data_IF_660249724878
#
_entry.id   IF_660249724878
#
_cell.length_a   1.000
_cell.length_b   1.000
_cell.length_c   1.000
_cell.angle_alpha   90.00
_cell.angle_beta   90.00
_cell.angle_gamma   90.00
#
_symmetry.space_group_name_H-M   'P 1'
#
loop_
_entity.id
_entity.type
_entity.pdbx_description
1 polymer ?
#
# COMPACT_ATOMS: atom_id res chain seq x y z
N UNK A 1 -20.19 3.19 -4.73
CA UNK A 1 -20.07 4.64 -5.61
C UNK A 1 -19.94 6.13 -5.49
N UNK A 2 -19.15 7.19 -4.70
CA UNK A 2 -18.89 8.00 -4.73
C UNK A 2 -20.00 9.23 -5.18
N UNK A 3 -20.68 10.08 -4.39
CA UNK A 3 -22.08 10.96 -4.98
C UNK A 3 -21.15 11.43 -5.83
N UNK A 4 -22.01 12.49 -6.28
CA UNK A 4 -21.65 13.62 -7.46
C UNK A 4 -20.99 14.96 -6.38
N UNK A 5 -21.39 15.28 -5.62
CA UNK A 5 -20.75 16.08 -4.74
C UNK A 5 -19.88 16.00 -4.03
N UNK A 6 -19.34 14.00 -3.69
CA UNK A 6 -17.98 14.15 -3.26
C UNK A 6 -16.78 13.86 -4.02
N UNK A 7 -17.14 13.62 -5.26
CA UNK A 7 -16.23 13.71 -6.56
C UNK A 7 -15.78 15.16 -6.53
N UNK A 8 -16.74 16.31 -6.53
CA UNK A 8 -16.71 17.39 -7.04
C UNK A 8 -15.62 18.15 -6.06
N UNK A 9 -16.16 17.33 -4.68
CA UNK A 9 -15.55 18.34 -3.83
C UNK A 9 -14.02 17.51 -3.39
N UNK A 10 -13.45 16.24 -4.00
CA UNK A 10 -12.03 15.73 -4.14
C UNK A 10 -11.28 16.23 -4.67
N UNK A 11 -12.06 16.13 -6.32
CA UNK A 11 -11.55 17.43 -7.11
C UNK A 11 -11.32 18.69 -7.04
N UNK A 12 -11.94 19.18 -6.49
CA UNK A 12 -11.65 20.86 -6.05
C UNK A 12 -10.21 20.58 -5.18
N UNK A 13 -10.28 20.14 -4.26
CA UNK A 13 -9.01 19.93 -3.30
C UNK A 13 -7.73 19.45 -3.20
N UNK A 14 -8.02 18.63 -4.52
CA UNK A 14 -6.77 17.64 -4.98
C UNK A 14 -5.30 18.54 -5.17
N UNK A 15 -5.56 19.62 -5.69
CA UNK A 15 -4.76 20.46 -6.29
C UNK A 15 -4.16 21.37 -5.04
N UNK A 16 -4.79 21.51 -3.82
CA UNK A 16 -4.19 21.70 -2.59
C UNK A 16 -3.13 20.25 -1.95
N UNK A 17 -4.00 19.49 -1.70
CA UNK A 17 -3.04 18.35 -1.30
C UNK A 17 -1.77 18.17 -1.93
N UNK A 18 -2.07 17.99 -3.41
CA UNK A 18 -0.71 18.12 -4.57
C UNK A 18 0.34 19.09 -3.91
N UNK A 19 0.20 20.03 -3.65
CA UNK A 19 1.36 21.49 -3.20
C UNK A 19 1.39 21.06 -2.16
N UNK A 20 0.96 20.01 -1.23
CA UNK A 20 1.23 19.80 0.07
C UNK A 20 1.34 18.28 0.75
N UNK A 21 1.10 17.35 -0.73
CA UNK A 21 1.49 16.16 -0.38
C UNK A 21 2.54 15.54 0.26
N UNK A 22 3.98 16.27 0.34
CA UNK A 22 5.10 16.10 1.20
C UNK A 22 5.19 16.15 2.55
N UNK A 23 4.23 17.44 3.08
CA UNK A 23 3.70 17.53 4.28
C UNK A 23 2.61 16.74 5.09
N UNK A 24 1.76 16.21 3.97
CA UNK A 24 0.45 15.26 4.89
C UNK A 24 1.42 14.27 4.58
N UNK A 25 2.00 13.79 3.87
CA UNK A 25 2.50 12.16 4.51
C UNK A 25 3.78 12.41 5.36
N UNK A 26 4.20 13.17 5.75
CA UNK A 26 4.94 13.00 6.48
C UNK A 26 4.53 13.36 7.97
N UNK A 27 3.72 14.23 8.05
CA UNK A 27 2.27 14.11 9.27
C UNK A 27 1.97 12.63 9.32
N UNK A 28 1.48 12.27 8.39
CA UNK A 28 0.85 10.54 8.53
C UNK A 28 2.12 9.63 9.03
N UNK A 29 3.32 9.53 8.29
CA UNK A 29 4.12 8.61 9.08
C UNK A 29 4.29 8.59 10.25
N UNK A 30 4.39 10.11 10.35
CA UNK A 30 4.88 10.35 12.10
C UNK A 30 4.09 9.86 13.10
N UNK A 31 2.89 10.23 12.79
CA UNK A 31 1.78 10.11 14.01
C UNK A 31 1.30 8.57 13.78
N UNK A 32 0.77 8.33 13.07
CA UNK A 32 0.62 6.92 12.60
C UNK A 32 2.04 5.71 13.65
N UNK A 33 3.05 5.73 13.28
CA UNK A 33 4.21 5.07 13.27
C UNK A 33 4.67 5.28 14.65
N UNK A 34 4.41 6.45 15.25
CA UNK A 34 4.71 6.63 17.00
C UNK A 34 3.65 5.93 17.39
N UNK A 35 2.04 5.65 17.28
CA UNK A 35 1.19 5.08 17.76
C UNK A 35 1.11 4.12 17.66
N UNK A 36 1.13 3.07 16.66
CA UNK A 36 1.13 2.34 15.98
C UNK A 36 2.61 1.41 15.57
N UNK A 37 3.55 1.43 16.87
CA UNK A 37 5.11 0.82 16.66
C UNK A 37 5.11 -1.04 15.70
N UNK A 38 4.42 -1.62 16.27
CA UNK A 38 3.69 -2.88 15.44
C UNK A 38 4.46 -2.64 13.42
N UNK A 39 3.40 -1.67 12.85
CA UNK A 39 3.57 -1.18 11.83
C UNK A 39 4.86 -0.81 11.10
N UNK A 40 5.84 -0.90 11.85
CA UNK A 40 7.35 -0.61 11.79
C UNK A 40 8.11 -1.97 11.20
N UNK A 41 7.37 -3.28 11.57
CA UNK A 41 8.11 -4.38 11.18
C UNK A 41 7.20 -4.11 9.09
N UNK A 42 6.27 -3.67 8.96
CA UNK A 42 6.11 -3.53 7.47
C UNK A 42 6.61 -2.39 6.96
N UNK A 43 6.58 -1.19 7.58
CA UNK A 43 7.19 0.03 6.99
C UNK A 43 8.82 0.11 7.02
N UNK A 44 8.97 -0.02 5.71
CA UNK A 44 10.74 0.33 5.66
C UNK A 44 11.35 1.62 6.04
N UNK A 45 11.87 2.33 7.34
CA UNK A 45 12.34 3.17 7.75
C UNK A 45 13.29 4.01 6.84
N UNK A 46 14.54 3.27 6.03
CA UNK A 46 15.17 4.05 5.21
C UNK A 46 14.64 4.25 4.01
N UNK A 47 13.43 3.99 3.63
CA UNK A 47 12.76 4.62 2.37
C UNK A 47 11.74 5.77 2.84
N UNK A 48 11.75 5.98 4.11
CA UNK A 48 10.83 6.97 4.62
C UNK A 48 11.95 8.18 5.02
N UNK A 49 13.07 7.90 5.40
CA UNK A 49 14.14 8.78 5.90
C UNK A 49 14.54 9.34 4.18
N UNK A 50 14.38 8.68 3.10
CA UNK A 50 15.03 9.17 1.80
C UNK A 50 14.22 9.95 0.95
N UNK A 51 12.77 9.65 1.70
CA UNK A 51 11.71 10.90 1.11
C UNK A 51 11.23 10.30 -0.06
N UNK A 52 11.16 9.34 -0.84
CA UNK A 52 10.51 8.70 -2.17
C UNK A 52 8.86 8.47 -1.75
N UNK A 53 8.47 7.77 -0.45
CA UNK A 53 7.15 7.98 -0.30
C UNK A 53 5.58 8.27 -0.40
N UNK A 54 6.45 9.70 -0.56
CA UNK A 54 4.86 10.80 -0.32
C UNK A 54 4.15 10.59 -1.76
N UNK A 55 5.07 10.43 -2.82
CA UNK A 55 4.06 10.88 -3.90
C UNK A 55 3.62 9.67 -4.67
N UNK A 56 3.44 8.50 -4.29
CA UNK A 56 3.01 7.30 -4.80
C UNK A 56 1.32 7.44 -4.59
N UNK A 57 1.06 7.79 -2.72
CA UNK A 57 0.04 8.30 -1.95
C UNK A 57 -1.04 9.22 -2.97
N UNK A 58 -0.34 10.46 -3.24
CA UNK A 58 -1.01 11.64 -3.67
C UNK A 58 -1.57 11.34 -5.18
N UNK A 59 -0.47 10.52 -5.65
CA UNK A 59 -0.70 9.99 -7.18
C UNK A 59 -2.21 9.13 -7.13
N UNK A 60 -1.86 8.06 -6.62
CA UNK A 60 -3.20 7.24 -6.33
C UNK A 60 -4.45 8.03 -6.02
N UNK A 61 -4.50 8.77 -5.38
CA UNK A 61 -5.99 9.93 -4.62
C UNK A 61 -5.90 10.44 -6.41
N UNK A 62 -4.90 11.39 -6.66
CA UNK A 62 -5.43 12.37 -7.97
C UNK A 62 -6.11 11.30 -8.58
N UNK A 63 -5.58 10.01 -9.37
CA UNK A 63 -6.38 9.28 -10.00
C UNK A 63 -7.49 8.99 -9.85
N UNK A 64 -7.85 8.52 -8.53
CA UNK A 64 -9.34 8.35 -7.67
C UNK A 64 -10.23 9.30 -8.03
N UNK A 65 -9.60 10.93 -7.95
CA UNK A 65 -10.42 11.81 -7.92
C UNK A 65 -11.02 12.06 -9.89
N UNK A 66 -9.79 11.77 -10.59
CA UNK A 66 -10.62 11.93 -11.99
C UNK A 66 -11.56 10.52 -12.16
N UNK A 67 -11.33 9.50 -12.39
CA UNK A 67 -11.83 8.46 -12.24
C UNK A 67 -11.26 7.06 -11.73
N UNK A 68 -12.20 6.26 -11.04
CA UNK A 68 -11.83 5.37 -10.21
C UNK A 68 -11.40 4.02 -10.97
N UNK A 69 -12.28 3.99 -12.20
CA UNK A 69 -11.81 2.78 -12.97
C UNK A 69 -10.34 2.96 -13.64
N UNK A 70 -9.22 4.30 -14.06
CA UNK A 70 -8.43 3.93 -14.48
C UNK A 70 -7.82 3.53 -13.41
N UNK A 71 -7.55 3.53 -12.33
CA UNK A 71 -7.25 3.20 -11.69
C UNK A 71 -6.43 1.26 -11.26
N UNK A 72 -6.95 0.65 -11.57
CA UNK A 72 -6.94 -1.15 -11.55
C UNK A 72 -5.43 -1.01 -11.83
N UNK A 73 -5.26 -1.07 -13.08
CA UNK A 73 -3.65 -1.13 -13.61
C UNK A 73 -2.76 -1.17 -12.81
N UNK A 74 -2.58 0.39 -11.66
CA UNK A 74 -1.87 0.88 -10.95
C UNK A 74 -2.25 0.19 -9.55
N UNK A 75 -3.28 0.35 -9.09
CA UNK A 75 -3.68 -0.77 -7.66
C UNK A 75 -3.63 -1.91 -8.05
N UNK A 76 -3.25 -3.17 -9.05
CA UNK A 76 -2.34 -4.17 -9.30
C UNK A 76 -1.34 -4.26 -8.82
N UNK A 77 -0.42 -3.13 -9.71
CA UNK A 77 0.92 -2.92 -9.39
C UNK A 77 1.62 -2.51 -7.61
N UNK A 78 0.47 -2.12 -7.59
CA UNK A 78 1.02 -1.90 -5.84
C UNK A 78 -0.01 -2.70 -4.82
N UNK A 79 -0.77 -3.35 -5.32
CA UNK A 79 -1.39 -5.03 -4.73
C UNK A 79 -0.69 -6.24 -4.53
N UNK A 80 0.48 -5.98 -5.75
CA UNK A 80 1.42 -7.42 -5.62
C UNK A 80 2.26 -6.74 -4.39
N UNK A 81 2.58 -5.65 -4.06
CA UNK A 81 3.64 -5.19 -3.05
C UNK A 81 2.78 -5.52 -2.00
N UNK A 82 1.60 -4.56 -1.56
CA UNK A 82 0.93 -5.29 -0.54
C UNK A 82 0.53 -6.51 0.03
N UNK A 83 0.56 -6.56 -1.02
CA UNK A 83 -0.18 -8.72 -0.93
C UNK A 83 1.31 -9.50 -0.15
N UNK A 84 2.71 -8.93 -0.92
CA UNK A 84 4.17 -9.59 -0.42
C UNK A 84 4.41 -8.89 0.94
N UNK A 85 3.58 -8.10 1.20
CA UNK A 85 3.85 -7.33 2.72
C UNK A 85 3.09 -7.57 3.88
N UNK A 86 2.39 -8.72 3.26
CA UNK A 86 1.31 -9.41 4.37
C UNK A 86 -0.02 -8.24 4.29
N UNK A 87 -0.13 -6.89 3.55
CA UNK A 87 -1.37 -5.98 3.90
C UNK A 87 -2.60 -6.80 4.53
N UNK A 88 -3.33 -6.77 5.23
CA UNK A 88 -4.65 -7.00 5.35
C UNK A 88 -5.69 -6.47 5.61
N UNK A 89 -7.05 -6.63 5.51
CA UNK A 89 -8.25 -5.65 5.39
C UNK A 89 -8.06 -4.71 6.57
N UNK A 90 -7.66 -5.12 7.73
CA UNK A 90 -7.47 -4.48 9.17
C UNK A 90 -6.24 -3.62 9.29
N UNK A 91 -5.58 -3.55 8.42
CA UNK A 91 -4.87 -2.33 8.19
C UNK A 91 -5.34 -0.85 7.57
N UNK A 92 -6.54 -1.15 6.63
CA UNK A 92 -6.90 -0.08 5.95
C UNK A 92 -7.74 1.35 7.21
N UNK A 93 -8.22 0.33 7.94
CA UNK A 93 -9.15 1.90 8.74
C UNK A 93 -7.99 2.27 9.20
N UNK A 94 -6.68 2.25 10.29
CA UNK A 94 -5.64 2.64 10.41
C UNK A 94 -5.21 3.61 9.63
N UNK A 95 -4.80 3.61 8.55
CA UNK A 95 -4.13 3.93 7.53
C UNK A 95 -4.88 5.08 7.19
N UNK A 96 -6.44 5.07 7.20
CA UNK A 96 -7.16 6.03 6.80
C UNK A 96 -7.33 6.93 8.02
N UNK A 97 -7.38 6.43 8.91
CA UNK A 97 -7.61 7.61 10.17
C UNK A 97 -6.44 8.37 10.25
N UNK A 98 -5.03 8.52 10.14
CA UNK A 98 -4.30 9.07 10.03
C UNK A 98 -4.08 9.68 9.08
N UNK A 99 -4.77 9.07 7.83
CA UNK A 99 -4.38 9.92 6.77
C UNK A 99 -5.23 11.63 6.22
N UNK A 100 -6.94 11.05 7.02
CA UNK A 100 -7.60 12.28 7.38
C UNK A 100 -7.42 13.14 8.48
N UNK A 101 -6.36 12.99 9.69
CA UNK A 101 -5.66 13.78 10.45
C UNK A 101 -4.98 14.27 9.93
N UNK A 102 -3.94 13.85 9.21
CA UNK A 102 -2.76 14.76 8.53
C UNK A 102 -3.24 15.75 7.19
N UNK A 103 -4.63 15.34 6.69
CA UNK A 103 -5.49 16.35 5.92
C UNK A 103 -6.02 17.51 6.68
N UNK A 104 -6.78 16.92 8.03
CA UNK A 104 -7.10 17.85 8.41
C UNK A 104 -5.92 19.14 9.31
N UNK A 105 -4.83 18.59 9.92
CA UNK A 105 -3.52 19.01 9.94
C UNK A 105 -3.58 20.34 9.07
N UNK A 106 -3.18 19.76 8.14
CA UNK A 106 -2.77 20.63 6.77
C UNK A 106 -4.08 21.86 6.59
N UNK A 107 -5.56 21.26 6.92
CA UNK A 107 -6.22 22.39 5.94
C UNK A 107 -6.46 23.28 7.29
N UNK A 108 -5.60 22.86 8.45
CA UNK A 108 -6.03 23.79 9.59
C UNK A 108 -7.08 23.62 10.26
N UNK A 109 -7.45 24.73 11.39
CA UNK A 109 -8.79 24.78 11.92
C UNK A 109 -10.16 25.17 11.77
N UNK A 110 -10.17 25.15 10.30
CA UNK A 110 -11.07 25.91 8.91
C UNK A 110 -11.45 24.78 8.29
N UNK A 111 -10.91 23.34 8.37
CA UNK A 111 -11.00 22.32 7.41
C UNK A 111 -12.64 21.81 7.06
N UNK A 112 -13.27 22.36 6.55
CA UNK A 112 -14.57 22.51 6.01
C UNK A 112 -15.34 20.65 6.59
N UNK A 113 -16.31 20.63 7.43
CA UNK A 113 -16.70 18.95 7.63
C UNK A 113 -16.72 18.49 6.24
N UNK A 114 -17.42 18.78 5.21
CA UNK A 114 -17.64 18.54 4.07
C UNK A 114 -16.65 18.31 3.59
N UNK A 115 -15.42 18.83 3.59
CA UNK A 115 -14.30 18.28 2.97
C UNK A 115 -13.66 16.95 3.35
N UNK A 116 -13.52 17.03 4.97
CA UNK A 116 -13.46 15.77 5.14
C UNK A 116 -14.39 14.36 4.93
N UNK A 117 -15.42 14.87 5.18
CA UNK A 117 -16.34 13.70 4.85
C UNK A 117 -16.40 13.34 3.47
N UNK A 118 -16.00 13.95 2.19
CA UNK A 118 -15.72 13.89 1.12
C UNK A 118 -14.38 12.59 1.01
N UNK A 119 -13.13 13.20 1.96
CA UNK A 119 -12.28 12.39 1.71
C UNK A 119 -11.58 11.29 2.79
N UNK A 120 -13.24 11.40 3.56
CA UNK A 120 -13.24 9.74 4.27
C UNK A 120 -14.07 9.31 3.83
N UNK A 121 -14.81 9.32 2.30
CA UNK A 121 -15.67 8.07 1.44
C UNK A 121 -15.02 7.74 0.49
N UNK A 122 -13.89 8.74 -0.16
CA UNK A 122 -13.23 8.63 -1.13
C UNK A 122 -12.39 7.77 -1.17
N UNK A 123 -11.22 8.14 0.25
CA UNK A 123 -10.32 6.89 1.21
C UNK A 123 -10.86 5.47 1.28
N UNK A 124 -12.47 5.26 1.76
CA UNK A 124 -13.57 4.12 1.48
C UNK A 124 -13.38 3.67 0.22
N UNK A 125 -14.05 4.44 -0.83
CA UNK A 125 -14.02 3.85 -1.66
C UNK A 125 -12.82 3.07 -2.44
N UNK A 126 -11.96 3.97 -2.48
CA UNK A 126 -10.34 3.23 -2.73
C UNK A 126 -9.89 2.10 -2.18
N UNK A 127 -9.96 2.70 -1.02
CA UNK A 127 -9.56 0.91 0.00
C UNK A 127 -10.70 -0.05 -0.09
N UNK A 128 -11.51 0.01 -0.63
CA UNK A 128 -12.53 -1.22 -1.13
C UNK A 128 -11.41 -1.92 -2.61
N UNK A 129 -11.30 -0.77 -3.44
CA UNK A 129 -10.90 -1.69 -4.60
C UNK A 129 -9.36 -2.42 -4.62
N UNK A 130 -8.53 -1.75 -2.89
CA UNK A 130 -7.38 -2.34 -2.79
C UNK A 130 -7.81 -3.84 -2.37
N UNK A 131 -8.29 -3.75 -1.26
CA UNK A 131 -9.03 -5.03 -0.81
C UNK A 131 -8.95 -5.82 -1.48
N UNK A 132 -10.31 -6.27 -2.34
CA UNK A 132 -10.55 -6.35 -3.48
C UNK A 132 -9.98 -7.55 -4.22
N UNK A 133 -8.61 -6.19 -4.91
CA UNK A 133 -7.44 -7.08 -5.75
C UNK A 133 -6.65 -7.36 -4.57
N UNK A 134 -6.22 -7.14 -3.70
CA UNK A 134 -5.41 -7.85 -2.74
C UNK A 134 -6.00 -9.46 -2.62
N UNK A 135 -7.10 -9.48 -2.29
CA UNK A 135 -7.97 -10.93 -2.07
C UNK A 135 -7.61 -12.01 -2.68
N UNK A 136 -8.18 -11.61 -3.98
CA UNK A 136 -7.97 -12.38 -5.24
C UNK A 136 -6.21 -12.17 -5.16
N UNK A 137 -5.77 -11.24 -5.09
CA UNK A 137 -3.62 -12.10 -4.88
C UNK A 137 -3.44 -12.91 -4.05
N UNK A 138 -4.05 -12.85 -2.68
CA UNK A 138 -3.87 -13.52 -1.69
C UNK A 138 -4.48 -15.17 -1.75
N UNK A 139 -5.83 -15.17 -3.04
CA UNK A 139 -6.14 -16.70 -3.42
C UNK A 139 -5.28 -17.07 -4.24
N UNK A 140 -4.79 -16.59 -5.23
CA UNK A 140 -4.30 -17.18 -6.37
C UNK A 140 -2.58 -17.25 -5.77
N UNK A 141 -2.05 -16.69 -4.57
CA UNK A 141 -0.71 -17.20 -4.02
C UNK A 141 -0.33 -18.82 -4.21
N UNK A 142 0.83 -19.08 -4.46
CA UNK A 142 1.27 -20.32 -4.08
C UNK A 142 1.46 -21.03 -2.93
N UNK A 143 1.65 -20.14 -1.79
CA UNK A 143 1.36 -20.43 -0.33
C UNK A 143 0.61 -18.83 0.61
N UNK A 144 -0.16 -19.39 1.49
CA UNK A 144 -0.39 -18.25 2.16
C UNK A 144 0.80 -17.75 3.24
N UNK A 145 0.91 -16.20 3.39
CA UNK A 145 2.09 -15.52 3.99
C UNK A 145 3.45 -15.91 4.25
N UNK A 146 3.98 -15.66 5.31
CA UNK A 146 4.96 -16.06 5.32
C UNK A 146 5.82 -17.65 5.58
N UNK A 147 6.75 -18.15 5.01
CA UNK A 147 6.72 -19.71 4.50
C UNK A 147 8.54 -19.69 4.86
N UNK A 148 9.08 -20.59 6.26
CA UNK A 148 10.16 -21.28 6.06
C UNK A 148 11.02 -21.57 5.02
N UNK A 149 12.27 -20.78 4.48
CA UNK A 149 13.20 -21.70 3.50
C UNK A 149 14.69 -21.51 4.44
N UNK A 150 15.30 -22.24 3.67
CA UNK A 150 16.70 -22.81 4.57
C UNK A 150 17.41 -22.15 2.56
N UNK A 151 18.67 -21.01 2.70
CA UNK A 151 19.88 -21.28 2.24
C UNK A 151 20.36 -21.87 1.97
N UNK A 152 20.86 -22.77 0.99
CA UNK A 152 21.50 -24.03 0.78
C UNK A 152 22.55 -23.93 -0.09
N UNK A 153 22.39 -22.80 -0.44
CA UNK A 153 24.29 -22.43 -1.51
C UNK A 153 24.05 -20.94 -0.95
N UNK A 154 25.23 -20.27 -0.85
CA UNK A 154 25.81 -18.90 -1.52
C UNK A 154 27.00 -18.21 -1.91
N UNK A 155 26.27 -17.53 -3.40
CA UNK A 155 27.77 -18.07 -4.40
C UNK A 155 27.87 -16.49 -4.58
N UNK A 156 29.18 -15.96 -4.63
CA UNK A 156 29.49 -14.37 -4.78
C UNK A 156 29.85 -14.65 -6.30
N UNK A 157 28.45 -13.71 -7.11
CA UNK A 157 28.53 -13.80 -8.32
C UNK A 157 29.12 -12.57 -8.72
N UNK A 158 29.30 -11.64 -8.07
CA UNK A 158 29.97 -10.31 -8.55
C UNK A 158 30.80 -9.33 -7.32
N UNK A 159 31.54 -8.73 -7.16
CA UNK A 159 32.31 -8.04 -6.46
C UNK A 159 31.48 -7.47 -5.15
N UNK A 160 30.08 -7.02 -5.40
CA UNK A 160 29.16 -6.63 -4.25
C UNK A 160 27.84 -7.50 -3.92
N UNK A 161 27.84 -8.55 -4.76
CA UNK A 161 26.56 -8.91 -5.07
C UNK A 161 26.86 -10.72 -4.75
N UNK A 162 25.57 -11.34 -3.96
CA UNK A 162 25.41 -12.76 -3.41
C UNK A 162 24.28 -13.10 -3.86
N UNK A 163 24.23 -14.58 -4.61
CA UNK A 163 23.19 -15.20 -4.94
C UNK A 163 23.04 -15.91 -4.02
N UNK A 164 21.79 -16.05 -3.58
CA UNK A 164 21.20 -17.14 -2.79
C UNK A 164 20.30 -18.33 -2.93
N UNK A 165 20.57 -19.38 -2.99
CA UNK A 165 19.85 -20.93 -3.33
C UNK A 165 19.19 -21.34 -2.28
N UNK A 166 18.01 -21.14 -2.06
CA UNK A 166 16.62 -21.48 -0.79
C UNK A 166 16.01 -22.63 -1.21
N UNK A 167 15.59 -23.67 -0.67
CA UNK A 167 15.11 -24.83 -0.48
C UNK A 167 13.57 -24.54 0.90
N UNK A 168 12.88 -25.13 0.75
CA UNK A 168 11.26 -24.98 1.46
C UNK A 168 11.73 -26.03 2.15
N UNK A 169 11.47 -25.11 3.91
CA UNK A 169 12.11 -26.24 5.02
C UNK A 169 10.72 -27.24 5.14
N UNK A 170 10.71 -28.73 5.58
CA UNK A 170 9.55 -29.52 5.88
C UNK A 170 8.78 -28.95 6.61
N UNK A 171 8.75 -27.78 7.45
CA UNK A 171 7.53 -27.68 8.28
C UNK A 171 6.91 -26.39 7.52
N UNK A 172 7.66 -26.17 6.25
CA UNK A 172 6.79 -25.01 5.38
C UNK A 172 5.54 -25.87 4.76
N UNK A 173 5.37 -26.93 4.77
CA UNK A 173 4.43 -27.46 4.04
C UNK A 173 4.60 -27.12 2.88
N UNK A 174 5.64 -26.73 1.59
CA UNK A 174 5.43 -26.03 0.29
C UNK A 174 6.39 -27.41 -0.40
N UNK A 175 5.88 -27.27 -1.46
CA UNK A 175 6.04 -28.39 -2.65
C UNK A 175 5.95 -27.25 -3.51
N UNK A 176 7.73 -26.70 -3.34
CA UNK A 176 8.15 -26.13 -4.96
C UNK A 176 8.32 -26.95 -6.72
N UNK A 177 7.85 -27.73 -6.44
CA UNK A 177 7.88 -28.79 -7.48
C UNK A 177 6.13 -28.43 -7.84
N UNK A 178 4.95 -28.14 -7.54
CA UNK A 178 3.85 -27.59 -8.11
C UNK A 178 3.78 -26.53 -8.03
N UNK A 179 5.13 -25.31 -7.68
CA UNK A 179 4.62 -24.29 -7.91
C UNK A 179 5.35 -24.03 -9.26
N UNK A 180 6.17 -24.41 -9.97
CA UNK A 180 7.15 -24.11 -11.16
C UNK A 180 5.82 -24.51 -12.39
N UNK A 181 4.90 -25.32 -12.17
CA UNK A 181 4.23 -25.68 -13.62
C UNK A 181 3.34 -24.52 -13.94
N UNK A 182 3.21 -23.43 -13.10
CA UNK A 182 2.45 -22.80 -13.78
C UNK A 182 2.84 -21.39 -13.82
N UNK A 183 4.43 -21.81 -14.64
CA UNK A 183 5.49 -20.82 -14.71
C UNK A 183 6.15 -21.24 -16.78
N UNK A 184 5.67 -22.11 -16.84
CA UNK A 184 5.92 -22.84 -18.08
C UNK A 184 4.96 -22.58 -18.85
N UNK A 185 3.64 -22.53 -19.17
CA UNK A 185 2.42 -22.27 -19.54
C UNK A 185 2.08 -21.09 -19.96
N UNK A 186 3.28 -20.55 -21.21
CA UNK A 186 2.92 -19.25 -21.28
C UNK A 186 3.56 -19.83 -23.14
#
# INVERSE_FOLDING_TARGET
MLSVQTRAIVKATVPVLEKQGTAITKVFYKNMLNEHKQLLNIFNRVNQAKGAQPTALATTVHAAAKHLSVLLPHVEQIGHKHRALQIKPEHYPIAGEYLLTAIKEMLGATAPPDILGAWREAYGAIADIFISVENRMYKEAAWAGWKPFEAVARERVASDTEEFTVKAKPESGIDLSKCLSSLVST
#
